data_IF_126698570164
#
_entry.id   IF_126698570164
#
_cell.length_a   1.000
_cell.length_b   1.000
_cell.length_c   1.000
_cell.angle_alpha   90.00
_cell.angle_beta   90.00
_cell.angle_gamma   90.00
#
_symmetry.space_group_name_H-M   'P 1'
#
loop_
_entity.id
_entity.type
_entity.pdbx_description
1 polymer ?
#
# COMPACT_ATOMS: atom_id res chain seq x y z
N UNK A 1 6.43 -26.20 -14.05
CA UNK A 1 6.42 -25.08 -14.73
C UNK A 1 7.39 -23.92 -13.69
N UNK A 2 7.99 -23.36 -14.40
CA UNK A 2 8.64 -22.02 -14.41
C UNK A 2 7.47 -20.90 -13.87
N UNK A 3 7.43 -20.70 -12.41
CA UNK A 3 6.80 -19.41 -11.68
C UNK A 3 7.61 -18.17 -12.44
N UNK A 4 6.91 -17.43 -13.17
CA UNK A 4 7.13 -16.24 -13.49
C UNK A 4 5.57 -15.42 -13.76
N UNK A 5 5.94 -13.70 -12.92
CA UNK A 5 4.52 -12.94 -13.68
C UNK A 5 5.40 -12.20 -13.68
N UNK A 6 5.12 -11.30 -15.11
CA UNK A 6 5.15 -10.02 -15.91
C UNK A 6 4.11 -9.07 -15.43
N UNK A 7 4.46 -7.95 -14.72
CA UNK A 7 3.83 -6.75 -14.55
C UNK A 7 3.55 -5.81 -15.89
N UNK A 8 4.56 -5.60 -16.12
CA UNK A 8 5.06 -4.84 -17.38
C UNK A 8 6.51 -4.56 -17.69
N UNK A 9 6.94 -3.84 -18.88
CA UNK A 9 8.06 -3.93 -19.33
C UNK A 9 9.01 -3.78 -18.11
N UNK A 10 10.21 -4.06 -17.65
CA UNK A 10 11.18 -3.84 -16.52
C UNK A 10 10.76 -4.13 -15.42
N UNK A 11 9.21 -4.88 -14.96
CA UNK A 11 9.02 -5.06 -13.97
C UNK A 11 8.17 -6.76 -14.10
N UNK A 12 9.02 -7.48 -13.22
CA UNK A 12 8.99 -8.70 -13.26
C UNK A 12 9.11 -9.50 -11.90
N UNK A 13 8.77 -10.78 -11.50
CA UNK A 13 9.50 -11.71 -10.15
C UNK A 13 9.29 -12.85 -11.12
N UNK A 14 10.31 -13.66 -11.16
CA UNK A 14 10.41 -15.30 -11.52
C UNK A 14 11.46 -15.83 -10.72
N UNK A 15 11.43 -17.36 -11.24
CA UNK A 15 12.12 -18.51 -10.85
C UNK A 15 13.24 -18.98 -11.54
N UNK A 16 14.39 -18.27 -11.70
CA UNK A 16 15.69 -18.72 -12.71
C UNK A 16 16.41 -19.95 -12.17
N UNK A 17 16.55 -20.65 -13.09
CA UNK A 17 16.73 -22.04 -13.01
C UNK A 17 18.32 -21.94 -13.87
N UNK A 18 19.15 -21.93 -13.62
CA UNK A 18 20.47 -22.05 -14.07
C UNK A 18 20.94 -23.52 -15.11
N UNK A 19 21.10 -24.75 -13.68
CA UNK A 19 22.04 -25.99 -14.18
C UNK A 19 20.95 -27.05 -14.00
N UNK A 20 20.17 -26.99 -12.78
CA UNK A 20 19.70 -27.73 -11.82
C UNK A 20 17.89 -27.41 -12.18
N UNK A 21 17.10 -28.22 -12.39
CA UNK A 21 15.84 -28.24 -12.53
C UNK A 21 15.11 -28.01 -10.61
N UNK A 22 15.56 -28.62 -9.94
CA UNK A 22 15.56 -28.67 -8.77
C UNK A 22 15.79 -27.22 -8.22
N UNK A 23 16.76 -26.87 -8.15
CA UNK A 23 17.23 -25.81 -7.61
C UNK A 23 17.18 -24.03 -8.33
N UNK A 24 16.61 -22.95 -8.21
CA UNK A 24 16.05 -21.33 -8.59
C UNK A 24 16.77 -20.49 -7.43
N UNK A 25 16.91 -20.09 -8.36
CA UNK A 25 16.96 -18.66 -7.91
C UNK A 25 15.77 -17.34 -8.14
N UNK A 26 15.02 -17.00 -6.76
CA UNK A 26 13.86 -15.86 -7.28
C UNK A 26 15.03 -14.72 -7.68
N UNK A 27 14.80 -14.56 -9.33
CA UNK A 27 15.03 -12.93 -9.59
C UNK A 27 13.78 -12.10 -9.69
N UNK A 28 13.89 -10.62 -9.47
CA UNK A 28 13.06 -9.40 -9.56
C UNK A 28 13.77 -8.47 -10.07
N UNK A 29 12.80 -7.61 -10.44
CA UNK A 29 13.00 -6.55 -11.04
C UNK A 29 12.15 -5.03 -11.29
N UNK A 30 12.27 -3.87 -11.03
CA UNK A 30 11.36 -2.83 -10.88
C UNK A 30 10.19 -3.28 -9.81
N UNK A 31 10.07 -4.20 -8.47
CA UNK A 31 8.83 -4.36 -8.09
C UNK A 31 9.06 -3.97 -6.74
N UNK A 32 7.87 -3.66 -5.53
CA UNK A 32 8.54 -2.87 -4.12
C UNK A 32 9.51 -3.73 -3.65
N UNK A 33 10.03 -5.11 -3.60
CA UNK A 33 10.65 -5.62 -3.12
C UNK A 33 11.86 -5.27 -3.26
N UNK A 34 12.38 -4.33 -4.11
CA UNK A 34 13.62 -3.81 -4.53
C UNK A 34 13.64 -2.74 -4.56
N UNK A 35 12.65 -1.39 -3.80
CA UNK A 35 13.00 -0.15 -3.96
C UNK A 35 12.97 0.11 -2.59
N UNK A 36 14.21 0.83 -2.29
CA UNK A 36 14.36 1.54 -1.10
C UNK A 36 13.73 2.31 -0.09
N UNK A 37 12.43 3.42 -0.73
CA UNK A 37 11.93 4.41 -0.82
C UNK A 37 10.39 3.78 0.00
N UNK A 38 10.16 2.44 -0.44
CA UNK A 38 9.32 1.99 0.56
C UNK A 38 9.52 1.60 2.47
N UNK A 39 8.47 1.71 2.70
CA UNK A 39 8.46 1.05 4.41
C UNK A 39 8.36 -0.50 4.54
N UNK A 40 9.29 -1.05 5.01
CA UNK A 40 9.36 -2.54 5.34
C UNK A 40 7.79 -3.20 5.60
N UNK A 41 7.30 -2.65 6.28
CA UNK A 41 5.64 -3.34 6.07
C UNK A 41 5.51 -3.56 4.86
N UNK A 42 5.64 -2.72 3.54
CA UNK A 42 5.04 -3.35 2.45
C UNK A 42 5.77 -4.14 1.66
N UNK A 43 7.04 -4.01 1.88
CA UNK A 43 7.72 -5.37 1.50
C UNK A 43 7.63 -6.23 2.35
N UNK A 44 7.38 -6.57 3.32
CA UNK A 44 6.97 -7.86 4.27
C UNK A 44 5.83 -8.68 3.52
N UNK A 45 4.50 -7.58 3.26
CA UNK A 45 2.53 -7.99 2.95
C UNK A 45 3.11 -8.40 1.51
N UNK A 46 3.97 -7.53 0.92
CA UNK A 46 4.17 -7.72 -0.62
C UNK A 46 4.94 -8.87 -0.71
N UNK A 47 5.90 -9.25 -0.10
CA UNK A 47 7.05 -10.18 -0.13
C UNK A 47 6.33 -12.05 0.59
N UNK A 48 5.01 -11.43 1.71
CA UNK A 48 4.32 -12.70 1.81
C UNK A 48 3.52 -13.11 0.82
N UNK A 49 2.83 -12.32 0.35
CA UNK A 49 1.70 -12.52 -0.69
C UNK A 49 2.64 -13.47 -1.70
N UNK A 50 3.40 -12.62 -2.52
CA UNK A 50 4.69 -13.46 -3.54
C UNK A 50 5.15 -14.77 -3.53
N UNK A 51 5.66 -14.96 -2.17
CA UNK A 51 5.80 -16.04 -1.44
C UNK A 51 4.73 -17.32 -1.72
N UNK A 52 4.03 -16.78 -1.01
CA UNK A 52 2.63 -18.00 -1.27
C UNK A 52 2.01 -18.03 -2.44
N UNK A 53 1.97 -17.16 -3.53
CA UNK A 53 1.97 -17.63 -4.97
C UNK A 53 2.66 -18.30 -5.83
N UNK A 54 3.91 -17.84 -5.40
CA UNK A 54 5.04 -18.45 -6.08
C UNK A 54 5.20 -20.26 -5.93
N UNK A 55 5.49 -20.26 -4.28
CA UNK A 55 5.65 -21.39 -4.00
C UNK A 55 4.24 -22.47 -3.90
N UNK A 56 3.32 -21.85 -3.39
CA UNK A 56 2.41 -22.84 -2.68
C UNK A 56 1.83 -22.81 -4.26
N UNK A 57 1.25 -21.53 -4.33
CA UNK A 57 0.57 -21.51 -5.55
C UNK A 57 -1.34 -21.34 -5.38
N UNK A 58 -1.10 -21.16 -4.03
CA UNK A 58 -2.48 -20.68 -3.39
C UNK A 58 -2.87 -19.27 -3.42
N UNK A 59 -3.85 -19.18 -4.16
CA UNK A 59 -4.54 -17.84 -4.20
C UNK A 59 -5.33 -17.98 -2.90
N UNK A 60 -5.92 -18.52 -2.39
CA UNK A 60 -7.04 -17.92 -1.41
C UNK A 60 -5.39 -17.60 -0.02
N UNK A 61 -5.24 -18.56 0.42
CA UNK A 61 -4.17 -18.63 1.61
C UNK A 61 -3.52 -16.90 1.09
N UNK A 62 -3.08 -16.74 -0.02
CA UNK A 62 -2.37 -15.77 0.08
C UNK A 62 -3.13 -14.49 0.27
N UNK A 63 -4.53 -14.47 0.50
CA UNK A 63 -5.81 -13.20 0.30
C UNK A 63 -5.92 -13.31 1.80
N UNK A 64 -5.83 -14.73 2.63
CA UNK A 64 -5.85 -14.37 3.96
C UNK A 64 -4.87 -14.00 4.94
N UNK A 65 -3.54 -14.37 4.32
CA UNK A 65 -2.46 -13.54 4.89
C UNK A 65 -2.35 -12.39 4.78
N UNK A 66 -3.01 -11.73 3.93
CA UNK A 66 -3.12 -10.12 3.16
C UNK A 66 -3.94 -9.55 4.60
N UNK A 67 -5.31 -10.14 4.66
CA UNK A 67 -6.35 -10.11 5.60
C UNK A 67 -5.32 -10.14 6.84
N UNK A 68 -5.16 -11.17 7.44
CA UNK A 68 -4.46 -11.23 8.56
C UNK A 68 -3.54 -10.01 9.26
N UNK A 69 -2.56 -9.79 8.03
CA UNK A 69 -1.49 -8.60 7.98
C UNK A 69 -2.14 -7.46 8.34
N UNK A 70 -2.94 -6.54 7.33
CA UNK A 70 -3.77 -5.89 7.55
C UNK A 70 -4.29 -5.44 8.96
N UNK A 71 -5.14 -6.59 9.18
CA UNK A 71 -5.57 -6.62 10.37
C UNK A 71 -4.79 -6.48 11.83
N UNK A 72 -3.96 -6.91 11.67
CA UNK A 72 -2.48 -6.87 12.58
C UNK A 72 -2.04 -5.56 12.56
N UNK A 73 -1.20 -5.13 11.56
CA UNK A 73 -1.20 -3.62 11.20
C UNK A 73 -1.90 -2.70 11.56
N UNK A 74 -3.34 -2.25 11.49
CA UNK A 74 -4.13 -2.11 12.15
C UNK A 74 -4.40 -1.54 14.12
N UNK A 75 -4.22 -3.12 14.44
CA UNK A 75 -3.99 -3.03 16.01
C UNK A 75 -2.63 -2.81 16.49
N UNK A 76 -1.76 -2.00 15.76
CA UNK A 76 -0.14 -1.51 16.11
C UNK A 76 0.80 -2.89 16.36
N UNK A 77 0.70 -3.82 16.04
CA UNK A 77 1.34 -5.55 16.18
C UNK A 77 2.72 -5.08 15.41
N UNK A 78 3.15 -4.53 14.62
CA UNK A 78 4.33 -4.10 13.78
C UNK A 78 5.13 -3.10 14.74
N UNK A 79 6.72 -2.84 14.74
CA UNK A 79 7.06 -2.06 15.22
C UNK A 79 7.15 -0.70 14.26
N UNK A 80 7.69 0.33 15.25
CA UNK A 80 7.92 1.96 14.63
C UNK A 80 9.01 1.24 13.07
N UNK A 81 10.18 0.48 13.36
CA UNK A 81 10.88 1.02 12.22
C UNK A 81 10.74 0.11 11.11
N UNK A 82 9.45 -0.81 11.06
CA UNK A 82 8.50 -1.74 10.06
C UNK A 82 7.66 -0.49 8.83
N UNK A 83 7.60 0.35 9.75
CA UNK A 83 6.79 1.88 9.39
C UNK A 83 7.63 3.20 8.69
N UNK A 84 9.00 2.85 9.05
CA UNK A 84 9.55 3.90 8.43
C UNK A 84 10.10 3.93 7.01
N UNK A 85 9.72 5.29 6.43
CA UNK A 85 10.21 5.57 5.27
C UNK A 85 11.10 6.37 5.41
N UNK A 86 12.42 5.96 4.47
CA UNK A 86 13.62 6.57 4.14
C UNK A 86 13.62 7.31 3.08
N UNK A 87 13.79 8.59 2.55
CA UNK A 87 14.04 9.84 1.27
C UNK A 87 15.28 10.63 1.75
N UNK A 88 16.15 10.65 0.74
CA UNK A 88 17.04 11.47 0.32
C UNK A 88 16.60 13.07 0.25
N UNK A 89 17.04 14.25 0.89
CA UNK A 89 16.58 15.56 0.39
C UNK A 89 17.39 15.81 -0.51
N UNK A 90 17.11 16.94 -1.59
CA UNK A 90 17.53 17.47 -3.00
C UNK A 90 17.78 18.52 -2.50
N UNK A 91 18.82 19.03 -2.99
CA UNK A 91 19.17 20.74 -3.05
C UNK A 91 17.84 21.83 -3.27
N UNK A 92 16.97 21.36 -4.60
CA UNK A 92 16.38 21.97 -5.04
C UNK A 92 15.19 20.89 -5.22
N UNK A 93 13.64 21.70 -4.88
CA UNK A 93 11.97 21.44 -5.11
C UNK A 93 11.53 22.43 -5.86
N UNK A 94 10.78 22.18 -6.52
CA UNK A 94 9.86 23.47 -7.34
C UNK A 94 8.66 23.92 -6.02
N UNK A 95 8.45 22.74 -5.13
CA UNK A 95 7.25 23.11 -4.81
C UNK A 95 7.19 22.27 -3.21
N UNK A 96 8.63 23.12 -2.44
CA UNK A 96 9.14 22.58 -1.09
C UNK A 96 8.27 22.08 0.00
N UNK A 97 6.74 23.07 -0.39
CA UNK A 97 5.90 22.69 0.79
C UNK A 97 5.04 21.69 0.74
N UNK A 98 4.76 21.06 -0.60
CA UNK A 98 4.15 19.60 -1.27
C UNK A 98 5.11 18.51 -0.55
N UNK A 99 6.67 18.57 -0.25
CA UNK A 99 7.16 17.45 -0.06
C UNK A 99 7.19 17.47 1.70
N UNK A 100 6.83 15.74 1.80
CA UNK A 100 6.53 15.69 3.13
C UNK A 100 7.78 15.64 4.05
N UNK A 101 8.72 14.78 3.32
CA UNK A 101 10.16 15.44 4.22
C UNK A 101 11.26 16.56 3.86
N UNK A 102 10.74 17.50 3.19
CA UNK A 102 11.45 18.66 2.96
C UNK A 102 10.97 19.31 3.74
N UNK A 103 9.82 19.12 4.19
CA UNK A 103 9.07 20.62 5.64
C UNK A 103 9.63 19.22 6.66
N UNK A 104 9.32 18.48 6.65
CA UNK A 104 10.17 18.11 7.88
C UNK A 104 11.21 17.98 8.35
N UNK A 105 12.38 18.40 7.59
CA UNK A 105 13.67 18.70 7.57
C UNK A 105 13.17 20.51 7.97
N UNK A 106 12.43 21.19 7.45
CA UNK A 106 12.35 22.50 7.90
C UNK A 106 12.40 22.63 9.63
N UNK A 107 11.15 21.84 9.73
CA UNK A 107 10.80 21.43 10.85
C UNK A 107 11.52 21.01 12.31
N UNK A 108 12.22 19.96 11.72
CA UNK A 108 13.52 19.61 12.75
C UNK A 108 14.33 21.32 12.75
N UNK A 109 15.06 21.66 11.52
CA UNK A 109 15.60 22.71 11.96
C UNK A 109 15.67 24.09 12.75
N UNK A 110 14.34 24.21 12.59
CA UNK A 110 13.23 25.18 13.36
C UNK A 110 13.36 24.55 14.82
N UNK A 111 13.26 23.78 15.32
CA UNK A 111 13.37 23.00 16.88
C UNK A 111 14.70 23.03 17.43
N UNK A 112 15.37 22.62 16.13
CA UNK A 112 16.84 22.35 16.50
C UNK A 112 17.97 23.02 15.67
N UNK A 113 18.32 24.39 15.07
CA UNK A 113 18.49 24.97 14.65
C UNK A 113 20.53 24.13 14.18
N UNK A 114 20.65 23.71 15.12
CA UNK A 114 22.29 23.25 14.52
C UNK A 114 22.35 21.72 13.83
N UNK A 115 21.27 21.29 13.97
CA UNK A 115 20.47 19.53 13.41
C UNK A 115 20.10 19.80 12.23
N UNK A 116 19.51 20.92 11.70
CA UNK A 116 18.56 21.22 10.39
C UNK A 116 19.31 19.76 9.25
N UNK A 117 18.78 18.52 9.07
CA UNK A 117 18.94 17.84 7.92
C UNK A 117 19.81 18.94 6.16
N UNK A 118 20.46 18.21 5.87
CA UNK A 118 21.42 19.20 4.30
C UNK A 118 20.65 17.77 3.03
N UNK A 119 20.91 18.74 2.13
CA UNK A 119 20.97 18.16 0.95
C UNK A 119 21.61 16.89 0.95
N UNK A 120 21.27 15.93 0.41
CA UNK A 120 21.30 14.62 0.08
C UNK A 120 21.66 13.45 1.65
N UNK A 121 21.35 14.29 2.32
CA UNK A 121 21.01 13.26 3.75
C UNK A 121 19.35 12.72 3.67
N UNK A 122 19.36 11.14 4.15
CA UNK A 122 18.71 10.65 4.25
C UNK A 122 17.46 10.88 5.63
N UNK A 123 16.80 11.54 5.51
CA UNK A 123 15.61 11.45 6.30
C UNK A 123 14.67 10.81 6.95
N UNK A 124 14.98 9.79 7.84
CA UNK A 124 13.81 8.55 8.05
C UNK A 124 12.32 9.51 8.51
N UNK A 125 11.55 8.82 8.61
CA UNK A 125 10.01 9.88 8.80
C UNK A 125 8.87 8.51 8.84
N UNK A 126 8.42 8.55 9.66
CA UNK A 126 6.71 8.04 9.46
C UNK A 126 5.28 8.67 9.81
N UNK A 127 4.51 8.25 8.95
CA UNK A 127 3.11 8.90 8.70
C UNK A 127 2.60 8.97 10.18
N UNK A 128 1.64 9.64 10.63
CA UNK A 128 1.17 10.06 12.31
C UNK A 128 -0.43 10.23 11.89
N UNK A 129 -1.48 10.07 12.93
CA UNK A 129 -2.59 10.25 13.31
C UNK A 129 -2.36 11.87 13.39
N UNK A 130 -3.26 12.69 12.84
CA UNK A 130 -3.33 14.46 13.06
C UNK A 130 -4.61 14.41 12.90
N UNK A 131 -5.20 15.12 13.91
CA UNK A 131 -6.87 15.30 14.08
C UNK A 131 -6.67 16.85 13.26
N UNK A 132 -7.51 16.66 11.95
CA UNK A 132 -8.02 17.47 11.11
C UNK A 132 -9.12 18.55 11.52
N UNK A 133 -8.44 19.63 11.89
CA UNK A 133 -9.41 20.71 12.12
C UNK A 133 -10.16 21.09 11.13
N UNK A 134 -11.80 21.81 11.21
CA UNK A 134 -12.64 21.85 9.94
C UNK A 134 -12.07 22.92 9.24
N UNK A 135 -12.05 22.96 8.54
CA UNK A 135 -11.39 23.92 7.28
C UNK A 135 -10.05 24.39 7.16
N UNK A 136 -9.72 23.50 8.00
CA UNK A 136 -7.86 23.73 7.42
C UNK A 136 -7.48 21.87 6.66
N UNK A 137 -6.80 22.22 5.75
CA UNK A 137 -6.11 21.19 4.71
C UNK A 137 -4.58 21.31 5.16
N UNK A 138 -4.59 20.27 5.65
CA UNK A 138 -2.92 19.91 5.93
C UNK A 138 -2.75 19.12 5.02
N UNK A 139 -1.26 19.82 5.03
CA UNK A 139 0.00 19.53 3.95
C UNK A 139 0.58 18.03 4.53
N UNK A 140 0.78 16.93 3.47
CA UNK A 140 1.47 15.61 3.54
C UNK A 140 3.07 16.27 4.18
N UNK A 141 3.40 17.21 4.60
CA UNK A 141 4.26 17.69 5.40
C UNK A 141 3.78 17.53 6.93
N UNK A 142 2.89 18.01 7.41
CA UNK A 142 2.07 18.02 8.92
C UNK A 142 1.91 16.92 9.26
N UNK A 143 1.60 15.50 8.20
CA UNK A 143 1.26 14.20 9.13
C UNK A 143 2.83 13.53 9.11
N UNK A 144 3.12 14.07 8.69
CA UNK A 144 5.23 12.89 9.07
C UNK A 144 6.09 13.65 10.50
N UNK A 145 6.19 12.53 10.94
CA UNK A 145 7.44 12.94 12.17
C UNK A 145 8.44 11.87 11.92
N UNK A 146 9.67 12.17 13.05
CA UNK A 146 10.90 11.30 12.80
C UNK A 146 10.21 9.98 13.93
N UNK A 147 11.19 8.57 14.04
CA UNK A 147 11.03 7.43 15.07
C UNK A 147 11.30 7.79 16.16
N UNK A 148 12.48 8.89 16.32
CA UNK A 148 12.69 8.99 17.78
C UNK A 148 11.46 10.21 18.44
N UNK A 149 11.41 11.32 18.04
CA UNK A 149 9.58 12.39 17.82
C UNK A 149 8.90 11.57 18.23
N UNK A 150 8.66 10.68 17.70
CA UNK A 150 7.19 10.03 17.74
C UNK A 150 7.36 8.76 19.26
N UNK A 151 8.39 8.43 19.42
CA UNK A 151 8.60 7.29 20.61
C UNK A 151 9.16 8.57 21.74
N UNK A 152 9.58 9.85 21.96
CA UNK A 152 9.41 10.43 22.87
C UNK A 152 8.25 11.12 23.45
N UNK A 153 7.26 11.46 22.28
CA UNK A 153 6.12 12.44 22.37
C UNK A 153 5.04 11.31 22.29
N UNK A 154 4.74 10.24 22.18
CA UNK A 154 4.13 9.17 22.30
C UNK A 154 2.95 9.43 20.95
N UNK A 155 3.11 9.38 19.96
CA UNK A 155 2.85 10.05 18.72
C UNK A 155 1.65 8.84 18.47
N UNK A 156 0.39 8.36 17.84
CA UNK A 156 0.35 7.64 17.04
C UNK A 156 0.60 7.58 15.55
N UNK A 157 1.24 6.41 14.94
CA UNK A 157 1.20 6.10 13.23
C UNK A 157 -0.18 6.05 12.86
N UNK A 158 0.09 6.54 11.55
CA UNK A 158 -1.06 6.49 10.64
C UNK A 158 -1.34 5.44 9.74
N UNK A 159 -1.87 3.98 10.56
CA UNK A 159 -2.02 2.49 9.62
C UNK A 159 -2.51 2.68 8.54
N UNK A 160 -3.83 3.41 8.97
CA UNK A 160 -4.61 3.56 7.88
C UNK A 160 -3.54 3.96 6.45
N UNK A 161 -2.84 5.14 6.38
CA UNK A 161 -2.36 5.88 5.25
C UNK A 161 -1.03 4.53 4.88
N UNK A 162 -0.41 3.98 5.30
CA UNK A 162 -0.02 2.77 4.68
C UNK A 162 -0.76 1.49 4.12
N UNK A 163 -1.88 1.53 4.69
CA UNK A 163 -2.77 0.03 4.00
C UNK A 163 -3.25 0.96 2.19
N UNK A 164 -3.59 2.30 2.43
CA UNK A 164 -4.27 2.66 1.64
C UNK A 164 -3.29 3.21 0.31
N UNK A 165 -2.39 4.15 1.05
CA UNK A 165 -1.36 4.57 -0.06
C UNK A 165 -0.04 3.96 -0.36
N UNK A 166 0.39 3.19 0.83
CA UNK A 166 1.77 1.83 0.48
C UNK A 166 1.34 0.75 -0.31
N UNK A 167 0.61 0.33 0.52
CA UNK A 167 0.11 -1.70 0.51
C UNK A 167 -0.62 -1.67 -1.05
N UNK A 168 -1.82 -1.22 -0.74
CA UNK A 168 -2.85 -1.09 -1.81
C UNK A 168 -2.71 -1.39 -3.18
N UNK A 169 -1.89 -0.23 -3.53
CA UNK A 169 -1.62 -0.56 -4.81
C UNK A 169 -0.65 -1.50 -5.11
N UNK A 170 0.32 -1.62 -4.71
CA UNK A 170 1.20 -2.70 -5.25
C UNK A 170 0.53 -4.11 -5.21
N UNK A 171 -0.75 -4.37 -4.33
CA UNK A 171 -0.82 -5.35 -4.53
C UNK A 171 -1.89 -5.79 -5.20
N UNK A 172 -2.66 -4.44 -5.26
CA UNK A 172 -3.81 -4.71 -6.33
C UNK A 172 -3.20 -5.05 -7.88
N UNK A 173 -2.10 -4.68 -7.98
CA UNK A 173 -1.27 -5.11 -9.65
C UNK A 173 -1.14 -6.42 -9.50
N UNK A 174 -0.87 -7.23 -8.28
CA UNK A 174 -0.70 -8.87 -8.33
C UNK A 174 -2.32 -9.63 -8.67
N UNK A 175 -2.82 -8.77 -8.21
CA UNK A 175 -4.47 -9.84 -7.95
C UNK A 175 -5.69 -9.34 -9.17
N UNK A 176 -5.02 -7.70 -10.04
CA UNK A 176 -5.27 -7.50 -11.08
C UNK A 176 -5.70 -8.32 -12.22
N UNK A 177 -4.66 -9.12 -12.32
CA UNK A 177 -3.92 -10.48 -12.86
C UNK A 177 -5.24 -11.55 -13.39
N UNK A 178 -5.84 -11.43 -12.19
CA UNK A 178 -6.55 -12.82 -12.10
C UNK A 178 -7.91 -12.63 -11.19
N UNK A 179 -8.39 -11.19 -11.61
CA UNK A 179 -9.11 -10.52 -11.12
C UNK A 179 -10.44 -11.04 -10.88
N UNK A 180 -11.32 -11.69 -12.25
CA UNK A 180 -12.10 -12.25 -12.46
C UNK A 180 -12.06 -14.12 -12.09
N UNK A 181 -11.02 -14.78 -11.05
CA UNK A 181 -10.98 -15.74 -10.27
C UNK A 181 -11.04 -15.59 -8.61
N UNK A 182 -11.32 -14.00 -8.38
CA UNK A 182 -11.48 -13.88 -7.02
C UNK A 182 -12.41 -13.85 -6.47
N UNK A 183 -12.67 -14.83 -5.38
CA UNK A 183 -13.44 -14.29 -3.77
C UNK A 183 -14.40 -13.03 -4.35
N UNK A 184 -15.87 -12.57 -5.09
CA UNK A 184 -16.51 -11.36 -4.77
C UNK A 184 -16.02 -10.90 -5.93
N UNK A 185 -15.61 -11.20 -6.86
CA UNK A 185 -15.65 -10.79 -8.37
C UNK A 185 -17.59 -11.26 -8.87
N UNK A 186 -18.06 -9.93 -8.85
CA UNK A 186 -19.52 -10.26 -8.83
C UNK A 186 -19.85 -9.97 -10.28
N UNK A 187 -19.15 -10.15 -11.80
CA UNK A 187 -19.68 -9.40 -12.91
C UNK A 187 -19.31 -11.06 -13.56
N UNK A 188 -19.83 -11.34 -14.58
CA UNK A 188 -20.05 -12.13 -15.83
C UNK A 188 -18.54 -12.15 -16.52
N UNK A 189 -18.37 -13.62 -17.14
CA UNK A 189 -17.01 -13.48 -17.58
C UNK A 189 -16.59 -12.97 -18.54
N UNK A 190 -17.67 -12.49 -19.48
CA UNK A 190 -17.08 -11.68 -20.34
C UNK A 190 -17.43 -10.20 -20.27
N UNK A 191 -17.99 -9.63 -19.28
CA UNK A 191 -17.57 -8.92 -18.66
C UNK A 191 -16.60 -7.14 -19.28
N UNK A 192 -15.19 -7.83 -18.74
CA UNK A 192 -14.04 -7.54 -18.84
C UNK A 192 -13.74 -7.60 -20.43
N UNK A 193 -14.09 -8.00 -21.30
CA UNK A 193 -14.08 -8.06 -22.58
C UNK A 193 -14.76 -7.28 -23.19
N UNK A 194 -16.07 -7.47 -23.20
CA UNK A 194 -17.00 -6.42 -23.08
C UNK A 194 -16.69 -4.82 -23.16
N UNK A 195 -16.17 -4.89 -21.75
CA UNK A 195 -15.74 -3.42 -21.73
C UNK A 195 -14.35 -3.31 -22.33
N UNK A 196 -13.29 -3.63 -22.32
CA UNK A 196 -12.07 -3.86 -23.43
C UNK A 196 -12.36 -3.02 -24.92
N UNK A 197 -13.82 -4.23 -25.15
CA UNK A 197 -14.36 -3.58 -26.65
C UNK A 197 -14.51 -1.67 -26.61
N UNK A 198 -15.47 -1.99 -25.24
CA UNK A 198 -16.00 -0.21 -25.41
C UNK A 198 -14.82 0.54 -25.44
N UNK A 199 -13.87 -0.10 -24.64
CA UNK A 199 -12.41 1.19 -24.35
C UNK A 199 -11.69 1.27 -26.18
N UNK A 200 -11.83 0.10 -26.85
CA UNK A 200 -11.28 0.19 -28.27
C UNK A 200 -12.20 1.09 -28.85
N UNK A 201 -13.33 1.12 -28.84
CA UNK A 201 -14.43 1.90 -29.66
C UNK A 201 -14.03 3.62 -29.70
N UNK A 202 -13.20 3.74 -28.38
CA UNK A 202 -12.95 5.18 -28.02
C UNK A 202 -11.79 6.15 -27.71
N UNK A 203 -10.86 4.71 -27.73
CA UNK A 203 -9.06 4.92 -27.30
C UNK A 203 -8.37 3.97 -28.74
N UNK A 204 -7.36 4.69 -28.89
CA UNK A 204 -5.88 3.71 -29.52
C UNK A 204 -6.04 2.93 -28.30
N UNK A 205 -5.53 1.53 -28.40
CA UNK A 205 -5.10 -0.15 -27.87
C UNK A 205 -4.21 0.73 -27.15
N UNK A 206 -3.17 1.37 -26.57
CA UNK A 206 -2.19 1.40 -25.58
C UNK A 206 -3.10 2.39 -24.64
N UNK A 207 -3.78 2.62 -24.83
CA UNK A 207 -4.97 3.90 -23.56
C UNK A 207 -5.66 3.08 -23.23
N UNK A 208 -6.73 1.82 -24.11
CA UNK A 208 -7.37 1.25 -23.93
C UNK A 208 -6.92 0.16 -22.89
N UNK A 209 -6.08 -0.63 -23.43
CA UNK A 209 -5.24 -1.81 -22.30
C UNK A 209 -5.11 -0.57 -20.73
N UNK A 210 -4.42 0.47 -21.09
CA UNK A 210 -4.42 1.66 -19.82
C UNK A 210 -5.37 1.29 -18.70
N UNK A 211 -6.50 1.77 -19.63
CA UNK A 211 -8.11 1.86 -19.26
C UNK A 211 -8.46 0.43 -18.39
N UNK A 212 -8.35 -0.73 -19.00
CA UNK A 212 -8.72 -2.18 -18.60
C UNK A 212 -7.98 -2.59 -17.52
N UNK A 213 -6.62 -1.69 -17.36
CA UNK A 213 -5.78 -2.55 -16.46
C UNK A 213 -6.22 -2.00 -15.05
N UNK A 214 -6.90 -0.43 -15.26
CA UNK A 214 -6.76 0.61 -14.16
C UNK A 214 -8.21 0.36 -13.84
N UNK A 215 -8.95 -0.63 -14.72
CA UNK A 215 -10.09 -1.12 -13.76
C UNK A 215 -10.32 -2.44 -12.77
N UNK A 216 -9.29 -3.30 -13.58
CA UNK A 216 -8.94 -4.58 -13.32
C UNK A 216 -8.17 -4.35 -11.69
N UNK A 217 -7.58 -2.96 -11.55
CA UNK A 217 -6.95 -2.74 -10.40
C UNK A 217 -8.00 -2.65 -9.32
N UNK A 218 -8.93 -1.66 -9.77
CA UNK A 218 -9.67 -0.93 -8.94
C UNK A 218 -10.74 -2.15 -8.44
N UNK A 219 -11.27 -3.10 -9.20
CA UNK A 219 -11.90 -4.22 -9.09
C UNK A 219 -11.18 -5.24 -8.05
N UNK A 220 -10.14 -5.16 -8.05
CA UNK A 220 -8.95 -5.80 -7.00
C UNK A 220 -8.94 -5.48 -6.16
N UNK A 221 -9.01 -4.20 -5.98
CA UNK A 221 -9.41 -3.11 -4.37
C UNK A 221 -10.09 -2.82 -4.11
N UNK A 222 -11.48 -3.11 -4.66
CA UNK A 222 -12.92 -3.23 -3.77
C UNK A 222 -13.07 -4.52 -2.92
N UNK A 223 -12.39 -5.86 -3.88
CA UNK A 223 -12.40 -7.18 -3.00
C UNK A 223 -11.44 -7.51 -1.73
N UNK A 224 -10.35 -6.57 -2.23
CA UNK A 224 -9.70 -7.10 -1.00
C UNK A 224 -9.26 -6.02 0.25
N UNK A 225 -9.89 -4.64 -0.26
CA UNK A 225 -9.37 -3.45 0.86
C UNK A 225 -10.77 -2.49 1.27
N UNK A 226 -11.88 -2.92 0.26
CA UNK A 226 -13.14 -2.53 0.68
C UNK A 226 -13.89 -2.40 2.04
N UNK A 227 -13.60 -3.42 2.49
CA UNK A 227 -14.38 -4.09 3.87
C UNK A 227 -13.32 -2.89 4.90
N UNK A 228 -11.57 -3.53 4.83
CA UNK A 228 -10.82 -2.20 6.01
C UNK A 228 -11.64 -0.50 5.57
N UNK A 229 -11.66 -0.15 4.07
CA UNK A 229 -11.33 1.06 4.14
C UNK A 229 -13.41 1.47 4.38
N UNK A 230 -13.89 0.96 4.53
CA UNK A 230 -15.59 0.85 5.03
C UNK A 230 -14.97 1.08 7.15
N UNK A 231 -14.80 0.70 7.28
CA UNK A 231 -14.34 0.44 8.94
C UNK A 231 -14.00 1.78 8.99
N UNK A 232 -12.64 2.29 8.13
CA UNK A 232 -12.21 3.19 9.10
C UNK A 232 -12.55 4.42 8.61
N UNK A 233 -13.85 4.74 7.60
CA UNK A 233 -14.78 5.62 7.32
C UNK A 233 -15.52 5.83 7.99
N UNK A 234 -16.42 4.24 8.65
CA UNK A 234 -17.41 4.41 9.64
C UNK A 234 -16.31 5.09 10.98
N UNK A 235 -15.55 4.52 11.74
CA UNK A 235 -14.72 4.71 12.60
C UNK A 235 -14.10 6.06 12.49
N UNK A 236 -14.34 6.87 11.39
CA UNK A 236 -14.03 8.35 11.46
C UNK A 236 -15.17 9.32 11.20
N UNK A 237 -16.33 8.57 11.01
CA UNK A 237 -17.52 9.46 10.92
C UNK A 237 -18.35 8.84 12.58
N UNK A 238 -17.75 8.01 13.55
CA UNK A 238 -18.60 7.94 14.08
C UNK A 238 -19.81 6.84 14.02
N UNK A 239 -19.64 6.46 13.30
CA UNK A 239 -20.66 5.68 13.02
C UNK A 239 -20.89 4.29 13.36
N UNK A 240 -21.58 3.46 14.10
CA UNK A 240 -21.36 2.23 14.86
C UNK A 240 -22.01 1.21 13.92
N UNK A 241 -21.37 -0.29 13.94
CA UNK A 241 -22.07 -1.27 12.76
C UNK A 241 -23.24 -1.58 13.24
N UNK A 242 -24.44 -1.68 12.11
CA UNK A 242 -25.51 -2.43 12.13
C UNK A 242 -25.93 -2.98 13.11
N UNK A 243 -24.78 -4.04 13.32
CA UNK A 243 -24.75 -5.52 14.33
C UNK A 243 -24.69 -4.66 15.68
N UNK A 244 -24.43 -3.69 16.27
CA UNK A 244 -24.21 -2.76 17.77
C UNK A 244 -25.67 -2.22 18.15
N UNK A 245 -26.62 -1.79 17.14
CA UNK A 245 -27.49 -1.99 17.40
C UNK A 245 -28.71 -2.81 17.55
N UNK A 246 -28.62 -4.33 17.18
CA UNK A 246 -29.06 -5.14 17.54
C UNK A 246 -28.86 -5.88 18.30
N UNK A 247 -27.59 -5.95 19.53
CA UNK A 247 -27.12 -6.61 20.15
C UNK A 247 -28.57 -5.92 21.80
N UNK A 248 -29.32 -6.20 21.75
CA UNK A 248 -30.06 -6.85 22.82
C UNK A 248 -29.22 -6.46 24.51
N UNK A 249 -29.02 -5.91 25.34
CA UNK A 249 -29.07 -5.88 26.25
C UNK A 249 -29.47 -7.05 27.13
N UNK A 250 -29.13 -7.98 27.77
CA UNK A 250 -30.20 -8.96 28.59
C UNK A 250 -30.75 -8.37 29.52
N UNK A 251 -32.14 -8.37 29.60
CA UNK A 251 -32.61 -7.93 31.19
C UNK A 251 -32.43 -8.97 32.31
N UNK A 252 -31.80 -8.25 33.03
CA UNK A 252 -31.54 -8.10 34.37
C UNK A 252 -33.05 -8.65 34.91
#
# INVERSE_FOLDING_TARGET
MLAFILFTKKRYIGNKYEFDLEKYKQTSMGIVLKRRDNADIVKHVYGGIMNIIMKEKDIKKSIEFLKKELKELIKGKFPLEMLTITKSLKSYYKNPESIAHKVLADRIGEREPGNKPLPNDRLPYIYIQVEEKKGVSLLQGDKVETPSFIKENNLKPNYLFYITNQIKKPVCQIYALIVDQLDGYNYDKDYLDRLYQSYLDKYDVKKANEKLTNKKNELAGEILFGDIEREAINKKNNIKPITSYFMVKPRN
#
